data_IF_237245121186
#
_entry.id   IF_237245121186
#
_cell.length_a   1.000
_cell.length_b   1.000
_cell.length_c   1.000
_cell.angle_alpha   90.00
_cell.angle_beta   90.00
_cell.angle_gamma   90.00
#
_symmetry.space_group_name_H-M   'P 1'
#
loop_
_entity.id
_entity.type
_entity.pdbx_description
1 polymer ?
#
# COMPACT_ATOMS: atom_id res chain seq x y z
N UNK A 1 14.87 -11.10 15.94
CA UNK A 1 15.12 -11.61 14.85
C UNK A 1 14.26 -10.45 13.87
N UNK A 2 14.22 -10.53 12.53
CA UNK A 2 13.68 -9.43 11.80
C UNK A 2 12.61 -10.60 11.22
N UNK A 3 11.86 -9.77 10.96
CA UNK A 3 10.24 -10.47 10.57
C UNK A 3 10.42 -10.50 8.79
N UNK A 4 10.24 -11.50 8.11
CA UNK A 4 10.29 -11.74 7.20
C UNK A 4 10.00 -10.69 6.19
N UNK A 5 8.45 -9.32 6.57
CA UNK A 5 8.51 -8.24 6.06
C UNK A 5 9.59 -7.74 5.75
N UNK A 6 10.81 -7.49 6.99
CA UNK A 6 11.94 -7.00 6.99
C UNK A 6 12.98 -7.45 6.03
N UNK A 7 13.29 -8.92 6.06
CA UNK A 7 13.96 -9.36 5.24
C UNK A 7 13.99 -9.59 3.89
N UNK A 8 12.41 -9.39 3.22
CA UNK A 8 12.09 -9.23 1.74
C UNK A 8 12.18 -7.70 1.83
N UNK A 9 12.16 -6.68 2.63
CA UNK A 9 12.01 -5.23 1.93
C UNK A 9 13.61 -5.06 2.33
N UNK A 10 14.38 -5.64 2.48
CA UNK A 10 16.10 -5.06 2.64
C UNK A 10 16.86 -6.06 1.72
N UNK A 11 15.90 -7.00 0.31
CA UNK A 11 16.63 -7.91 -0.43
C UNK A 11 17.08 -6.45 -1.77
N UNK A 12 18.02 -7.06 -2.69
CA UNK A 12 18.46 -6.49 -3.45
C UNK A 12 17.15 -5.85 -4.37
N UNK A 13 15.99 -6.49 -4.66
CA UNK A 13 14.93 -6.10 -4.88
C UNK A 13 14.00 -5.97 -3.95
N UNK A 14 13.48 -5.17 -3.62
CA UNK A 14 12.22 -4.85 -2.36
C UNK A 14 11.37 -5.78 -2.67
N UNK A 15 10.66 -6.51 -1.91
CA UNK A 15 9.33 -7.27 -2.25
C UNK A 15 8.40 -7.10 -0.69
N UNK A 16 7.13 -6.83 -1.29
CA UNK A 16 5.94 -6.83 -0.26
C UNK A 16 5.36 -8.03 -0.50
N UNK A 17 4.21 -7.76 0.61
CA UNK A 17 2.78 -8.64 0.14
C UNK A 17 2.10 -8.57 -1.13
N UNK A 18 1.69 -9.47 -1.90
CA UNK A 18 1.18 -9.25 -2.87
C UNK A 18 -0.15 -8.96 -3.57
N UNK A 19 -0.69 -8.47 -2.30
CA UNK A 19 -2.50 -8.52 -1.76
C UNK A 19 -2.56 -7.62 -0.80
N UNK A 20 -4.06 -6.70 -0.89
CA UNK A 20 -4.61 -5.52 -0.74
C UNK A 20 -4.44 -6.17 1.08
N UNK A 21 -3.28 -5.19 1.75
CA UNK A 21 -3.00 -5.30 2.72
C UNK A 21 -2.19 -4.15 3.50
N UNK A 22 -1.89 -4.15 4.62
CA UNK A 22 -1.33 -2.94 5.28
C UNK A 22 -0.21 -3.92 5.87
N UNK A 23 1.18 -3.74 5.60
CA UNK A 23 2.40 -5.12 6.40
C UNK A 23 3.06 -3.94 6.68
N UNK A 24 3.47 -4.34 8.12
CA UNK A 24 4.28 -3.54 9.31
C UNK A 24 5.64 -4.37 9.63
N UNK A 25 6.51 -3.66 9.81
CA UNK A 25 8.29 -4.14 10.21
C UNK A 25 8.14 -5.38 10.72
N UNK A 26 7.42 -5.00 11.94
CA UNK A 26 7.19 -6.61 13.00
C UNK A 26 6.65 -7.15 12.83
N UNK A 27 5.91 -7.81 11.56
CA UNK A 27 5.38 -9.16 10.59
C UNK A 27 3.87 -9.12 10.84
N UNK A 28 3.16 -8.22 11.63
CA UNK A 28 1.79 -8.24 11.51
C UNK A 28 1.51 -7.34 9.98
N UNK A 29 0.22 -8.04 9.87
CA UNK A 29 -0.62 -7.66 8.14
C UNK A 29 -1.75 -7.41 8.34
N UNK A 30 -2.59 -6.15 8.56
CA UNK A 30 -3.92 -5.88 8.08
C UNK A 30 -4.31 -6.36 7.01
N UNK A 31 -5.51 -7.18 7.02
CA UNK A 31 -5.66 -7.65 5.60
C UNK A 31 -6.87 -7.13 5.12
N UNK A 32 -6.75 -6.04 4.19
CA UNK A 32 -8.21 -4.63 3.71
C UNK A 32 -9.12 -5.14 2.18
N UNK A 33 -10.67 -5.15 2.90
CA UNK A 33 -11.40 -5.18 1.08
C UNK A 33 -11.68 -4.37 1.15
N UNK A 34 -11.17 -4.22 -0.22
CA UNK A 34 -11.39 -2.82 -1.47
C UNK A 34 -12.53 -3.50 -2.56
N UNK A 35 -13.28 -2.41 -2.24
CA UNK A 35 -14.64 -3.41 -3.32
C UNK A 35 -15.29 -1.68 -4.24
N UNK A 36 -15.35 -2.06 -5.46
CA UNK A 36 -15.75 -1.20 -6.52
C UNK A 36 -17.09 -1.49 -6.83
N UNK A 37 -18.00 -0.01 -6.22
CA UNK A 37 -19.50 -0.43 -6.81
C UNK A 37 -20.10 0.54 -7.88
N UNK A 38 -20.04 0.26 -8.75
CA UNK A 38 -21.14 0.32 -10.04
C UNK A 38 -22.63 0.50 -10.44
N UNK A 39 -22.75 1.88 -10.23
CA UNK A 39 -24.46 2.04 -10.88
C UNK A 39 -24.50 2.23 -11.48
N UNK A 40 -25.39 1.60 -12.53
CA UNK A 40 -26.09 1.88 -13.82
C UNK A 40 -26.57 3.07 -14.61
N UNK A 41 -27.66 3.65 -13.46
CA UNK A 41 -28.65 4.60 -13.67
C UNK A 41 -28.01 5.68 -13.66
N UNK A 42 -26.72 6.31 -13.47
CA UNK A 42 -26.02 7.63 -13.33
C UNK A 42 -24.50 7.03 -13.98
N UNK A 43 -24.28 5.67 -13.89
CA UNK A 43 -22.84 5.85 -14.23
C UNK A 43 -21.40 5.79 -13.36
N UNK A 44 -22.44 6.05 -11.89
CA UNK A 44 -21.13 6.33 -10.94
C UNK A 44 -20.51 4.95 -10.42
N UNK A 45 -18.89 5.42 -10.44
CA UNK A 45 -18.30 4.53 -9.17
C UNK A 45 -17.53 4.80 -8.25
N UNK A 46 -18.16 4.08 -7.33
CA UNK A 46 -17.60 4.44 -5.82
C UNK A 46 -16.85 3.12 -5.58
N UNK A 47 -15.36 3.95 -4.63
CA UNK A 47 -14.68 2.69 -4.05
C UNK A 47 -15.29 2.72 -2.24
N UNK A 48 -14.92 1.80 -2.17
CA UNK A 48 -15.12 1.53 -0.44
C UNK A 48 -13.64 0.49 0.18
N UNK A 49 -13.28 1.32 1.05
CA UNK A 49 -11.82 0.44 1.62
C UNK A 49 -12.19 0.10 2.95
N UNK A 50 -11.91 -1.27 3.52
CA UNK A 50 -12.60 -1.70 5.09
C UNK A 50 -11.30 -2.41 5.88
N UNK A 51 -10.98 -2.38 6.48
CA UNK A 51 -10.07 -3.56 7.49
C UNK A 51 -10.80 -4.77 7.42
N UNK A 52 -10.51 -5.54 7.04
CA UNK A 52 -11.12 -7.22 6.98
C UNK A 52 -10.18 -8.29 8.44
N UNK A 53 -9.12 -8.47 8.54
CA UNK A 53 -8.68 -8.77 9.49
C UNK A 53 -7.44 -8.30 9.80
N UNK A 54 -6.76 -8.92 10.81
CA UNK A 54 -5.38 -9.01 11.28
C UNK A 54 -4.82 -10.46 10.99
N UNK A 55 -3.66 -10.81 11.20
CA UNK A 55 -3.10 -11.57 10.76
C UNK A 55 -1.16 -11.04 10.87
N UNK A 56 -0.76 -12.53 10.37
CA UNK A 56 1.13 -12.46 10.52
C UNK A 56 1.36 -12.78 9.03
N UNK A 57 2.58 -12.52 8.99
CA UNK A 57 3.22 -12.48 7.51
C UNK A 57 3.47 -13.90 7.68
N UNK A 58 3.90 -14.68 8.74
CA UNK A 58 3.88 -16.32 8.93
C UNK A 58 2.79 -16.77 8.67
N UNK A 59 1.75 -16.69 9.52
CA UNK A 59 0.32 -16.99 8.75
C UNK A 59 -0.12 -17.72 7.62
N UNK A 60 0.31 -16.31 6.67
CA UNK A 60 0.37 -15.79 5.20
C UNK A 60 1.39 -17.13 4.54
N UNK A 61 2.37 -16.95 4.55
CA UNK A 61 3.77 -18.23 4.41
C UNK A 61 3.23 -19.15 4.68
N UNK A 62 2.72 -19.36 5.88
CA UNK A 62 2.39 -20.72 6.00
C UNK A 62 1.40 -21.82 4.30
N UNK A 63 0.67 -20.76 4.27
CA UNK A 63 -0.09 -21.50 3.33
C UNK A 63 0.17 -21.15 1.23
N UNK A 64 0.68 -19.70 2.10
CA UNK A 64 1.19 -19.09 0.65
C UNK A 64 2.24 -19.15 1.07
N UNK A 65 3.75 -19.68 0.17
CA UNK A 65 5.19 -18.94 0.24
C UNK A 65 5.25 -17.90 -0.68
N UNK A 66 4.68 -18.38 -1.67
CA UNK A 66 5.37 -16.96 -3.14
C UNK A 66 4.19 -16.05 -2.81
N UNK A 67 3.90 -15.72 -1.76
CA UNK A 67 2.88 -14.21 -1.29
C UNK A 67 3.38 -13.05 -1.89
N UNK A 68 4.73 -13.23 -2.50
CA UNK A 68 5.27 -11.73 -2.13
C UNK A 68 5.18 -11.15 -3.94
N UNK A 69 5.39 -9.92 -3.97
CA UNK A 69 5.44 -9.40 -4.82
C UNK A 69 6.48 -8.06 -5.26
N UNK A 70 7.46 -8.13 -6.16
CA UNK A 70 8.51 -7.09 -6.71
C UNK A 70 7.72 -5.39 -6.59
N UNK A 71 8.33 -4.84 -5.34
CA UNK A 71 7.70 -3.18 -5.53
C UNK A 71 9.00 -2.13 -6.56
N UNK A 72 8.77 -1.28 -7.12
CA UNK A 72 9.41 -0.15 -7.97
C UNK A 72 8.76 0.96 -7.49
N UNK A 73 9.75 2.07 -7.00
CA UNK A 73 9.59 3.15 -6.06
C UNK A 73 9.75 4.04 -7.18
N UNK A 74 8.58 5.28 -7.31
CA UNK A 74 8.10 6.16 -8.67
C UNK A 74 8.29 7.22 -8.12
N UNK A 75 7.73 7.24 -6.71
CA UNK A 75 7.32 8.71 -6.18
C UNK A 75 8.42 8.73 -4.38
N UNK A 76 8.66 9.66 -4.15
CA UNK A 76 8.71 9.90 -2.83
C UNK A 76 8.73 11.08 -1.64
N UNK A 77 7.94 11.39 -1.07
CA UNK A 77 7.74 12.66 -0.06
C UNK A 77 8.75 12.25 1.50
N UNK A 78 9.31 13.47 2.19
CA UNK A 78 10.02 13.07 3.08
C UNK A 78 8.77 13.35 4.08
N UNK A 79 9.42 12.24 4.96
CA UNK A 79 8.59 12.14 6.47
C UNK A 79 8.91 11.58 7.63
N UNK A 80 9.16 12.18 8.67
CA UNK A 80 9.36 12.24 10.05
C UNK A 80 10.80 11.61 10.04
N UNK A 81 11.65 12.04 9.11
CA UNK A 81 13.08 12.07 8.85
C UNK A 81 13.51 10.65 8.00
N UNK A 82 12.26 10.24 7.48
CA UNK A 82 12.49 8.51 6.59
C UNK A 82 11.42 9.10 5.66
N UNK A 83 11.09 8.60 4.80
CA UNK A 83 10.10 9.06 3.11
C UNK A 83 9.01 8.25 3.42
N UNK A 84 7.94 8.62 3.10
CA UNK A 84 6.89 7.75 2.15
C UNK A 84 7.22 7.62 0.90
N UNK A 85 7.46 6.21 -0.15
CA UNK A 85 7.35 5.95 -1.40
C UNK A 85 6.17 5.37 -1.45
N UNK A 86 6.24 5.68 -3.51
CA UNK A 86 4.68 4.67 -3.74
C UNK A 86 5.32 4.27 -5.50
N UNK A 87 4.83 3.26 -5.20
CA UNK A 87 5.24 2.77 -7.23
C UNK A 87 4.28 1.48 -7.72
N UNK A 88 5.18 0.90 -8.47
CA UNK A 88 4.49 -0.25 -8.95
C UNK A 88 4.87 -1.75 -8.02
N UNK A 89 3.52 -2.59 -8.49
CA UNK A 89 3.92 -3.83 -7.93
C UNK A 89 3.68 -4.77 -8.64
N UNK A 90 4.85 -4.48 -10.21
CA UNK A 90 5.76 -5.50 -11.34
C UNK A 90 4.39 -5.61 -12.29
N UNK A 91 3.26 -6.15 -12.23
CA UNK A 91 2.11 -6.30 -13.04
C UNK A 91 1.91 -4.71 -13.33
N UNK A 92 1.74 -3.61 -13.16
CA UNK A 92 1.36 -2.24 -13.70
C UNK A 92 0.07 -2.40 -13.58
N UNK A 93 -0.78 -3.26 -12.89
CA UNK A 93 -2.22 -2.73 -12.54
C UNK A 93 -2.12 -2.68 -10.81
N UNK A 94 -0.83 -3.23 -10.06
CA UNK A 94 -1.03 -2.85 -9.11
C UNK A 94 -0.14 -1.32 -8.46
N UNK A 95 -0.29 -0.99 -7.24
CA UNK A 95 0.08 -0.05 -6.46
C UNK A 95 0.61 0.17 -4.96
N UNK A 96 1.94 0.03 -4.70
CA UNK A 96 2.29 0.29 -3.20
C UNK A 96 2.61 1.60 -2.86
N UNK A 97 2.26 1.70 -1.37
CA UNK A 97 3.03 2.87 -1.02
C UNK A 97 3.35 2.27 0.73
N UNK A 98 4.82 3.24 0.84
CA UNK A 98 5.45 2.86 1.85
C UNK A 98 5.96 3.42 2.26
N UNK A 99 6.23 3.95 4.01
CA UNK A 99 6.78 4.29 4.72
C UNK A 99 8.22 3.86 5.07
N UNK A 100 9.12 4.46 5.43
CA UNK A 100 10.79 3.92 5.39
C UNK A 100 11.36 5.02 7.03
N UNK A 101 12.31 4.14 7.65
CA UNK A 101 12.74 5.70 8.86
C UNK A 101 13.94 6.06 7.73
N UNK A 102 15.05 7.12 8.41
CA UNK A 102 16.09 7.49 8.12
C UNK A 102 17.41 6.63 7.48
N UNK A 103 17.00 4.90 7.82
CA UNK A 103 18.03 4.24 7.45
C UNK A 103 17.35 3.54 6.27
N UNK A 104 16.30 3.73 6.23
CA UNK A 104 15.73 3.10 4.55
C UNK A 104 15.11 1.92 5.04
N UNK A 105 14.55 1.58 6.72
CA UNK A 105 13.81 0.38 7.56
C UNK A 105 12.61 0.78 6.90
N UNK A 106 11.39 -0.72 6.48
CA UNK A 106 10.30 -0.39 6.20
C UNK A 106 10.44 0.17 7.66
N UNK A 107 9.16 0.81 8.34
CA UNK A 107 8.12 0.98 8.91
C UNK A 107 6.67 0.21 8.51
N UNK A 108 6.00 0.73 8.13
CA UNK A 108 5.13 -0.19 7.16
C UNK A 108 4.94 0.58 5.94
N UNK A 109 3.88 -0.38 4.89
CA UNK A 109 3.72 -0.83 3.83
C UNK A 109 2.05 -1.00 3.29
N UNK A 110 1.70 -0.50 1.89
CA UNK A 110 0.38 -0.80 1.90
C UNK A 110 0.48 -1.21 0.08
N UNK A 111 -0.21 -2.32 0.23
CA UNK A 111 -0.01 -2.85 -1.20
C UNK A 111 -1.32 -3.39 -1.71
N UNK A 112 -1.66 -2.58 -3.09
CA UNK A 112 -3.06 -2.64 -3.86
C UNK A 112 -3.26 -3.42 -4.93
N UNK A 113 -3.80 -4.42 -4.84
CA UNK A 113 -4.18 -5.49 -6.32
C UNK A 113 -4.97 -4.22 -7.16
N UNK A 114 -5.32 -3.32 -7.44
CA UNK A 114 -6.46 -2.58 -8.38
C UNK A 114 -6.61 -1.21 -8.46
N UNK A 115 -4.54 -0.57 -8.53
CA UNK A 115 -4.90 1.26 -8.28
C UNK A 115 -4.48 1.53 -9.23
N UNK A 116 -3.67 0.83 -10.14
CA UNK A 116 -2.34 0.84 -10.86
C UNK A 116 -1.23 1.63 -10.22
N UNK A 117 -0.12 1.53 -10.51
CA UNK A 117 0.90 2.43 -9.83
C UNK A 117 0.96 3.58 -9.30
N UNK A 118 1.61 3.60 -8.21
CA UNK A 118 0.97 5.21 -7.71
C UNK A 118 2.78 6.07 -7.92
N UNK A 119 2.41 7.46 -8.71
CA UNK A 119 3.25 8.60 -9.13
C UNK A 119 3.56 9.66 -8.26
N UNK A 120 2.35 10.03 -7.57
CA UNK A 120 2.17 11.13 -6.97
C UNK A 120 1.69 10.92 -5.48
N UNK A 121 2.54 11.58 -4.96
CA UNK A 121 2.08 11.80 -2.92
C UNK A 121 2.70 12.63 -2.78
N UNK A 122 1.68 13.19 -1.81
CA UNK A 122 1.70 14.35 -0.68
C UNK A 122 1.48 14.45 0.60
N UNK A 123 2.18 14.94 1.50
CA UNK A 123 1.99 14.74 3.10
C UNK A 123 1.37 16.28 3.57
N UNK A 124 0.19 16.15 4.09
CA UNK A 124 -0.25 17.41 5.34
C UNK A 124 -1.00 17.08 6.34
N UNK A 125 -0.08 17.49 7.56
CA UNK A 125 -0.45 17.26 8.83
C UNK A 125 -0.24 15.68 8.92
N UNK A 126 -1.46 14.96 9.57
CA UNK A 126 -1.32 13.80 9.67
C UNK A 126 -2.10 12.92 8.05
N UNK A 127 -2.74 13.61 6.98
CA UNK A 127 -2.74 13.26 5.58
C UNK A 127 -1.78 12.81 4.68
N UNK A 128 -1.67 11.79 4.31
CA UNK A 128 -1.33 11.20 3.16
C UNK A 128 -2.32 11.15 1.54
N UNK A 129 -1.96 11.98 0.68
CA UNK A 129 -2.30 11.63 -0.65
C UNK A 129 -1.63 11.33 -1.53
N UNK A 130 -2.31 9.86 -2.07
CA UNK A 130 -1.63 9.44 -3.00
C UNK A 130 -2.57 9.46 -4.32
N UNK A 131 -1.94 9.59 -5.48
CA UNK A 131 -2.46 9.34 -6.85
C UNK A 131 -1.87 8.72 -7.67
N UNK A 132 -2.54 7.77 -8.55
CA UNK A 132 -2.10 6.66 -9.30
C UNK A 132 -2.03 7.77 -10.79
N UNK A 133 -0.60 6.53 -11.50
CA UNK A 133 -0.13 6.93 -12.82
C UNK A 133 -1.22 7.64 -14.20
N UNK A 134 -2.03 7.23 -13.88
CA UNK A 134 -3.19 7.79 -14.89
C UNK A 134 -4.21 9.25 -14.25
N UNK A 135 -3.71 9.39 -13.19
CA UNK A 135 -4.29 10.81 -12.56
C UNK A 135 -5.85 10.57 -12.26
N UNK A 136 -5.92 9.43 -12.04
CA UNK A 136 -7.69 8.69 -12.20
C UNK A 136 -7.94 8.51 -11.14
N UNK A 137 -7.08 7.90 -9.82
CA UNK A 137 -7.28 7.48 -8.88
C UNK A 137 -6.86 8.11 -7.59
N UNK A 138 -7.59 8.65 -6.66
CA UNK A 138 -7.19 8.77 -5.30
C UNK A 138 -7.33 8.19 -4.51
N UNK A 139 -5.70 8.14 -2.89
CA UNK A 139 -5.93 7.28 -2.02
C UNK A 139 -5.59 8.00 -1.22
N UNK A 140 -6.10 8.64 0.04
CA UNK A 140 -5.91 9.32 0.98
C UNK A 140 -6.10 9.13 2.29
N UNK A 141 -4.96 8.39 3.45
CA UNK A 141 -4.73 7.55 4.45
C UNK A 141 -4.26 8.42 5.49
N UNK A 142 -4.88 8.14 6.27
CA UNK A 142 -4.48 8.98 7.99
C UNK A 142 -3.33 8.04 8.43
N UNK A 143 -2.20 9.36 8.80
CA UNK A 143 -0.77 8.51 9.35
C UNK A 143 -1.32 8.33 10.51
N UNK A 144 -2.09 8.74 11.68
CA UNK A 144 -2.15 8.44 12.77
C UNK A 144 -3.04 6.93 12.75
N UNK A 145 -3.76 6.82 11.84
CA UNK A 145 -4.69 5.71 11.67
C UNK A 145 -4.69 5.00 10.44
N UNK A 146 -3.92 4.24 10.18
CA UNK A 146 -3.52 3.48 8.85
C UNK A 146 -4.63 2.80 8.12
N UNK A 147 -5.69 2.62 8.88
CA UNK A 147 -6.82 1.66 8.20
C UNK A 147 -8.04 2.47 7.87
N UNK A 148 -7.74 3.91 8.31
CA UNK A 148 -8.68 4.72 7.80
C UNK A 148 -8.22 5.36 6.20
N UNK A 149 -8.43 4.46 5.34
CA UNK A 149 -8.27 4.67 3.93
C UNK A 149 -9.65 5.47 3.26
N UNK A 150 -9.60 5.97 2.58
CA UNK A 150 -10.40 6.38 1.44
C UNK A 150 -9.43 6.39 0.02
N UNK A 151 -10.91 5.61 -1.21
CA UNK A 151 -10.18 6.16 -2.33
C UNK A 151 -11.52 6.62 -3.36
N UNK A 152 -11.08 7.48 -3.97
CA UNK A 152 -12.03 7.78 -4.67
C UNK A 152 -11.53 8.07 -6.10
N UNK A 153 -12.30 7.66 -7.06
CA UNK A 153 -12.06 8.20 -8.88
C UNK A 153 -11.82 9.43 -8.85
N UNK A 154 -11.37 10.28 -9.73
CA UNK A 154 -11.11 11.47 -10.24
C UNK A 154 -11.64 11.61 -11.31
N UNK A 155 -12.57 12.71 -11.87
CA UNK A 155 -13.55 12.69 -13.20
C UNK A 155 -12.62 12.96 -14.05
#
# INVERSE_FOLDING_TARGET
>A
MNSLIMEHWSAEQREMPGMNCIAFADGTVTILDIRTYFDPNNNERTLSVSPLCDTTIDSIVKYNPDCWTMVDAWASVDYQGGEVIGGDGQMGNEGFIACTDAADRLVWGIFFEGTNPIQKLSVSGNSLIAINEHDELRVEINLDHLVDIKMAYLG
#
